data_IF_418966559509
#
_entry.id   IF_418966559509
#
_cell.length_a   1.000
_cell.length_b   1.000
_cell.length_c   1.000
_cell.angle_alpha   90.00
_cell.angle_beta   90.00
_cell.angle_gamma   90.00
#
_symmetry.space_group_name_H-M   'P 1'
#
loop_
_entity.id
_entity.type
_entity.pdbx_description
1 polymer ?
#
# COMPACT_ATOMS: atom_id res chain seq x y z
N UNK A 1 2.30 9.69 2.45
CA UNK A 1 0.76 9.17 2.45
C UNK A 1 0.59 8.67 4.22
N UNK A 2 -0.32 8.84 4.65
CA UNK A 2 -0.88 8.20 6.08
C UNK A 2 -0.24 6.42 5.47
N UNK A 3 -0.21 6.17 6.85
CA UNK A 3 0.49 4.98 7.11
C UNK A 3 0.20 4.10 8.57
N UNK A 4 -0.12 2.89 8.61
CA UNK A 4 -0.39 2.51 9.78
C UNK A 4 -0.17 0.72 9.93
N UNK A 5 -0.31 -0.27 10.98
CA UNK A 5 0.41 -1.06 11.14
C UNK A 5 -0.33 -2.10 11.66
N UNK A 6 -0.88 -3.21 11.22
CA UNK A 6 -1.34 -4.63 12.60
C UNK A 6 -0.66 -5.25 13.01
N UNK A 7 -0.59 -6.39 13.72
CA UNK A 7 0.01 -7.17 13.86
C UNK A 7 0.75 -8.20 12.73
N UNK A 8 0.29 -8.37 11.54
CA UNK A 8 0.31 -9.48 10.52
C UNK A 8 0.60 -8.45 9.15
N UNK A 9 0.28 -6.98 9.43
CA UNK A 9 0.40 -6.44 7.85
C UNK A 9 0.65 -4.66 8.18
N UNK A 10 1.70 -4.41 6.63
CA UNK A 10 2.38 -3.32 6.81
C UNK A 10 0.28 -2.44 5.87
N UNK A 11 0.40 -1.22 5.93
CA UNK A 11 -0.79 -0.76 5.58
C UNK A 11 0.00 0.73 4.84
N UNK A 12 -0.76 0.80 3.73
CA UNK A 12 -0.44 2.37 3.45
C UNK A 12 -1.71 2.96 2.41
N UNK A 13 -1.89 3.92 2.90
CA UNK A 13 -3.73 5.07 2.69
C UNK A 13 -3.43 5.67 1.34
N UNK A 14 -4.27 5.84 0.64
CA UNK A 14 -4.26 7.38 -0.13
C UNK A 14 -5.89 7.63 -0.32
N UNK A 15 -6.33 8.75 -1.02
CA UNK A 15 -7.33 9.54 -0.89
C UNK A 15 -7.51 10.58 -2.02
N UNK A 16 -8.57 10.30 -2.98
CA UNK A 16 -8.30 10.63 -4.27
C UNK A 16 -9.52 10.96 -4.69
N UNK A 17 -10.21 12.22 -5.46
CA UNK A 17 -11.83 11.95 -5.57
C UNK A 17 -11.89 10.84 -6.82
N UNK A 18 -11.41 10.64 -7.53
CA UNK A 18 -11.00 9.24 -8.39
C UNK A 18 -10.68 8.04 -7.18
N UNK A 19 -11.13 6.75 -7.77
CA UNK A 19 -10.68 5.27 -7.21
C UNK A 19 -9.39 4.94 -7.88
N UNK A 20 -9.70 4.83 -8.96
CA UNK A 20 -8.11 4.42 -9.52
C UNK A 20 -7.20 5.35 -8.85
N UNK A 21 -6.83 6.05 -8.98
CA UNK A 21 -5.72 7.32 -8.93
C UNK A 21 -5.51 6.80 -7.07
N UNK A 22 -7.09 6.90 -6.57
CA UNK A 22 -6.33 6.66 -4.88
C UNK A 22 -5.95 4.92 -5.10
N UNK A 23 -5.77 3.99 -5.73
CA UNK A 23 -5.47 2.96 -5.56
C UNK A 23 -4.30 3.28 -5.83
N UNK A 24 -3.68 3.75 -7.23
CA UNK A 24 -2.22 3.79 -7.51
C UNK A 24 -1.11 4.55 -6.74
N UNK A 25 -1.85 5.56 -5.97
CA UNK A 25 -1.13 6.35 -4.63
C UNK A 25 -1.00 5.49 -4.17
N UNK A 26 -1.94 4.43 -3.15
CA UNK A 26 -1.52 3.77 -1.76
C UNK A 26 -0.50 2.36 -2.28
N UNK A 27 -0.82 2.57 -3.48
CA UNK A 27 0.47 1.15 -4.12
C UNK A 27 1.65 2.31 -4.09
N UNK A 28 1.86 2.94 -4.26
CA UNK A 28 3.15 3.79 -4.57
C UNK A 28 3.68 4.37 -3.35
N UNK A 29 3.17 4.94 -2.62
CA UNK A 29 3.53 4.75 -1.09
C UNK A 29 4.19 3.51 -0.49
N UNK A 30 3.06 2.33 -0.49
CA UNK A 30 3.86 1.05 -0.34
C UNK A 30 4.78 0.60 -0.96
N UNK A 31 5.06 0.68 -2.15
CA UNK A 31 6.58 0.69 -3.05
C UNK A 31 7.77 1.42 -1.76
N UNK A 32 6.98 2.86 -1.70
CA UNK A 32 8.15 3.74 -1.07
C UNK A 32 8.48 2.96 0.23
N UNK A 33 7.89 2.63 0.87
CA UNK A 33 7.71 1.73 2.54
C UNK A 33 8.75 0.73 2.57
N UNK A 34 8.41 -0.10 1.42
CA UNK A 34 8.99 -1.23 1.44
C UNK A 34 10.66 -0.91 0.90
N UNK A 35 10.91 -0.34 0.23
CA UNK A 35 12.11 0.49 -0.27
C UNK A 35 12.77 1.31 1.15
N UNK A 36 12.10 1.73 2.04
CA UNK A 36 12.38 2.29 3.29
C UNK A 36 12.49 1.18 4.27
N UNK A 37 11.74 0.38 4.76
CA UNK A 37 11.86 -0.77 5.38
C UNK A 37 13.05 -2.83 5.57
N UNK A 38 12.61 -2.53 4.12
CA UNK A 38 13.44 -3.73 3.65
C UNK A 38 14.72 -3.88 2.56
N UNK A 39 14.98 -2.61 2.86
CA UNK A 39 15.98 -2.73 1.40
C UNK A 39 15.80 -3.06 0.11
N UNK A 40 14.88 -3.11 -0.02
CA UNK A 40 14.40 -3.77 -1.58
C UNK A 40 14.79 -2.93 -2.71
N UNK A 41 15.17 -3.01 -3.48
CA UNK A 41 14.83 -2.60 -4.87
C UNK A 41 13.75 -1.90 -5.42
N UNK A 42 13.17 -0.85 -6.13
CA UNK A 42 12.27 -0.48 -6.53
C UNK A 42 11.39 -0.89 -7.22
N UNK A 43 11.76 -2.16 -7.91
CA UNK A 43 11.35 -2.79 -8.80
C UNK A 43 11.01 -4.05 -7.75
N UNK A 44 11.62 -4.49 -7.28
CA UNK A 44 11.86 -5.72 -6.19
C UNK A 44 10.38 -5.68 -5.65
N UNK A 45 10.38 -4.03 -4.72
CA UNK A 45 9.28 -3.79 -3.70
C UNK A 45 7.82 -3.28 -5.16
N UNK A 46 7.60 -3.21 -6.36
CA UNK A 46 7.00 -2.87 -7.06
C UNK A 46 6.58 -4.65 -7.42
N UNK A 47 7.17 -5.88 -7.67
CA UNK A 47 6.62 -6.71 -7.95
C UNK A 47 6.05 -7.73 -6.49
N UNK A 48 6.51 -6.93 -5.51
CA UNK A 48 6.23 -7.70 -4.57
C UNK A 48 4.56 -7.18 -3.77
N UNK A 49 4.74 -5.50 -4.16
CA UNK A 49 3.45 -5.59 -4.19
C UNK A 49 2.31 -5.60 -5.12
N UNK A 50 2.91 -6.00 -6.50
CA UNK A 50 2.12 -6.84 -7.21
C UNK A 50 1.55 -8.27 -7.14
N UNK A 51 2.37 -9.11 -6.35
CA UNK A 51 2.21 -10.69 -5.75
C UNK A 51 1.36 -10.93 -4.16
N UNK A 52 1.67 -9.95 -3.54
CA UNK A 52 1.28 -9.92 -2.32
C UNK A 52 0.72 -9.13 -1.42
N UNK A 53 0.29 -7.63 -2.17
CA UNK A 53 -0.34 -6.89 -1.40
C UNK A 53 -2.10 -6.70 -2.10
N UNK A 54 -2.87 -6.85 -1.34
CA UNK A 54 -3.95 -6.81 -1.16
C UNK A 54 -4.18 -5.53 -1.31
N UNK A 55 -5.07 -4.73 -2.02
CA UNK A 55 -5.85 -3.46 -2.21
C UNK A 55 -7.36 -3.12 -1.71
N UNK A 56 -7.52 -3.02 -0.76
CA UNK A 56 -8.79 -2.71 0.24
C UNK A 56 -9.38 -1.29 0.24
N UNK A 57 -10.65 -1.28 -0.22
CA UNK A 57 -11.79 0.15 -0.40
C UNK A 57 -11.40 0.69 1.07
N UNK A 58 -11.45 1.29 1.27
CA UNK A 58 -11.54 2.38 2.73
C UNK A 58 -12.73 2.83 2.88
N UNK A 59 -13.26 3.56 1.96
CA UNK A 59 -14.59 4.31 1.93
C UNK A 59 -14.78 4.72 0.62
N UNK A 60 -16.19 5.26 -0.10
CA UNK A 60 -15.97 5.82 -1.10
C UNK A 60 -17.26 7.14 -1.36
N UNK A 61 -17.61 7.88 0.09
CA UNK A 61 -18.92 8.59 0.09
C UNK A 61 -18.33 9.92 0.87
N UNK A 62 -17.08 10.17 1.46
CA UNK A 62 -16.64 11.08 1.92
C UNK A 62 -16.12 12.12 0.76
N UNK A 63 -16.63 12.17 -0.33
CA UNK A 63 -16.26 13.11 -1.22
C UNK A 63 -15.02 12.21 -2.05
N UNK A 64 -13.85 12.44 -1.60
CA UNK A 64 -12.56 11.36 -1.73
C UNK A 64 -13.02 10.10 -1.86
N UNK A 65 -12.07 8.85 -2.40
CA UNK A 65 -12.58 7.74 -2.55
C UNK A 65 -11.06 7.36 -2.01
N UNK A 66 -11.29 6.24 -0.92
CA UNK A 66 -10.14 5.95 -0.14
C UNK A 66 -9.40 4.48 -0.64
N UNK A 67 -8.50 4.31 -0.57
CA UNK A 67 -7.67 2.93 -1.16
C UNK A 67 -6.64 2.91 0.11
N UNK A 68 -6.40 1.33 0.83
CA UNK A 68 -5.27 1.18 1.21
C UNK A 68 -5.13 -0.54 0.95
N UNK A 69 -3.52 -0.49 0.53
CA UNK A 69 -2.70 -1.41 0.39
C UNK A 69 -2.07 -2.22 1.61
N UNK A 70 -2.33 -4.20 1.84
CA UNK A 70 -2.03 -4.47 2.54
C UNK A 70 -1.05 -5.88 2.13
N UNK A 71 0.07 -5.45 2.08
CA UNK A 71 1.11 -6.47 2.24
C UNK A 71 1.35 -7.62 3.77
N UNK A 72 1.04 -8.76 3.52
CA UNK A 72 1.52 -9.53 5.01
C UNK A 72 2.82 -9.28 5.17
N UNK A 73 2.90 -8.87 6.53
CA UNK A 73 4.13 -8.65 7.24
C UNK A 73 5.15 -9.85 6.89
N UNK A 74 4.85 -11.47 6.81
CA UNK A 74 5.71 -12.71 6.64
C UNK A 74 6.47 -12.78 5.20
N UNK A 75 5.88 -11.85 4.37
CA UNK A 75 6.01 -11.54 2.90
C UNK A 75 7.80 -10.90 2.81
N UNK A 76 7.81 -10.18 3.89
CA UNK A 76 9.47 -9.50 3.95
C UNK A 76 10.24 -9.87 4.28
N UNK A 77 11.72 -9.75 3.25
CA UNK A 77 12.62 -10.26 4.05
C UNK A 77 13.12 -10.31 5.33
N UNK A 78 14.15 -10.85 6.23
CA UNK A 78 14.18 -11.13 7.30
C UNK A 78 15.16 -10.20 7.68
#
# INVERSE_FOLDING_TARGET
>A
MPRAESPTHHITMALNEDQDDAAKQAVREMIALLVEIADLSREDAYTLCSLAADLHVTQLVGGNKGIHAMPPKSVLPA
#
